data_IF_564980862444
#
_entry.id   IF_564980862444
#
_cell.length_a   1.000
_cell.length_b   1.000
_cell.length_c   1.000
_cell.angle_alpha   90.00
_cell.angle_beta   90.00
_cell.angle_gamma   90.00
#
_symmetry.space_group_name_H-M   'P 1'
#
loop_
_entity.id
_entity.type
_entity.pdbx_description
1 polymer ?
#
# COMPACT_ATOMS: atom_id res chain seq x y z
N UNK A 1 -66.75 8.68 52.49
CA UNK A 1 -66.80 8.27 51.14
C UNK A 1 -65.18 8.49 50.87
N UNK A 2 -64.03 7.93 50.51
CA UNK A 2 -62.66 8.40 50.37
C UNK A 2 -62.40 8.49 49.02
N UNK A 3 -62.67 9.69 48.87
CA UNK A 3 -61.77 10.02 47.54
C UNK A 3 -60.43 9.62 47.07
N UNK A 4 -59.84 8.72 46.98
CA UNK A 4 -58.89 8.03 46.87
C UNK A 4 -57.81 8.67 45.59
N UNK A 5 -56.63 9.50 45.85
CA UNK A 5 -56.60 10.28 45.01
C UNK A 5 -55.56 9.01 43.79
N UNK A 6 -55.77 9.04 42.98
CA UNK A 6 -54.75 8.38 41.91
C UNK A 6 -53.58 8.96 41.70
N UNK A 7 -52.80 8.06 41.98
CA UNK A 7 -51.05 8.47 41.15
C UNK A 7 -51.15 9.15 39.68
N UNK A 8 -50.45 10.03 39.69
CA UNK A 8 -50.94 10.10 38.15
C UNK A 8 -49.79 9.53 37.49
N UNK A 9 -50.00 8.83 35.90
CA UNK A 9 -49.63 8.06 35.11
C UNK A 9 -48.44 8.55 34.80
N UNK A 10 -47.42 7.91 33.89
CA UNK A 10 -45.84 8.03 33.95
C UNK A 10 -46.30 9.12 32.82
N UNK A 11 -46.64 8.89 31.88
CA UNK A 11 -47.41 9.39 30.57
C UNK A 11 -47.31 11.25 31.36
N UNK A 12 -47.90 10.99 32.09
CA UNK A 12 -48.75 12.42 32.93
C UNK A 12 -47.61 13.46 33.51
N UNK A 13 -46.90 12.90 34.01
CA UNK A 13 -45.44 12.98 34.67
C UNK A 13 -44.82 13.74 34.05
N UNK A 14 -44.41 12.29 32.74
CA UNK A 14 -43.74 12.86 31.98
C UNK A 14 -43.81 14.31 30.82
N UNK A 15 -45.17 14.02 30.61
CA UNK A 15 -45.85 15.43 30.27
C UNK A 15 -45.50 16.73 30.97
N UNK A 16 -45.96 17.13 32.45
CA UNK A 16 -45.62 17.25 33.24
C UNK A 16 -44.21 18.25 33.40
N UNK A 17 -43.33 17.05 33.05
CA UNK A 17 -41.79 16.99 33.33
C UNK A 17 -41.19 17.79 32.39
N UNK A 18 -41.70 17.62 30.91
CA UNK A 18 -41.72 17.47 29.45
C UNK A 18 -41.96 19.27 29.45
N UNK A 19 -43.49 19.74 29.83
CA UNK A 19 -43.87 20.90 29.97
C UNK A 19 -42.87 21.67 30.86
N UNK A 20 -42.15 21.64 31.92
CA UNK A 20 -41.57 22.49 32.48
C UNK A 20 -40.42 22.41 31.71
N UNK A 21 -39.20 21.52 31.44
CA UNK A 21 -38.41 22.00 30.46
C UNK A 21 -38.34 22.35 29.20
N UNK A 22 -39.85 21.95 28.29
CA UNK A 22 -40.08 22.72 27.09
C UNK A 22 -40.57 24.22 27.32
N UNK A 23 -41.11 24.61 28.52
CA UNK A 23 -41.75 25.62 28.99
C UNK A 23 -40.75 26.58 28.96
N UNK A 24 -39.53 26.15 29.09
CA UNK A 24 -37.81 26.43 29.35
C UNK A 24 -37.21 26.62 27.86
N UNK A 25 -38.40 26.07 26.61
CA UNK A 25 -37.65 25.80 25.46
C UNK A 25 -38.57 26.20 24.21
N UNK A 26 -39.85 26.14 24.27
CA UNK A 26 -40.61 26.16 23.62
C UNK A 26 -42.07 26.81 23.76
N UNK A 27 -42.18 28.18 23.64
CA UNK A 27 -43.34 28.82 23.21
C UNK A 27 -43.40 29.24 21.98
N UNK A 28 -43.51 28.07 20.80
CA UNK A 28 -43.70 29.02 19.28
C UNK A 28 -44.55 27.46 19.00
N UNK A 29 -45.80 27.80 18.91
CA UNK A 29 -46.23 28.74 17.60
C UNK A 29 -47.60 29.37 17.81
N UNK A 30 -48.08 29.89 16.33
CA UNK A 30 -49.23 30.32 15.81
C UNK A 30 -49.89 31.85 16.82
N UNK A 31 -49.71 33.26 16.04
CA UNK A 31 -49.74 33.80 14.43
C UNK A 31 -49.07 34.64 13.99
N UNK A 32 -49.06 34.92 12.78
CA UNK A 32 -48.85 36.25 12.38
C UNK A 32 -48.77 37.59 13.11
N UNK A 33 -48.01 38.17 12.59
CA UNK A 33 -47.76 39.83 12.16
C UNK A 33 -47.00 40.53 13.59
N UNK A 34 -45.82 41.31 13.44
CA UNK A 34 -45.11 42.64 13.85
C UNK A 34 -44.33 42.44 14.87
N UNK A 35 -43.28 42.73 14.53
CA UNK A 35 -42.57 43.44 15.27
C UNK A 35 -42.18 43.43 17.38
N UNK A 36 -42.26 42.72 17.93
CA UNK A 36 -42.47 43.03 19.41
C UNK A 36 -42.26 41.37 19.79
N UNK A 37 -41.35 40.45 20.01
CA UNK A 37 -41.29 39.52 21.37
C UNK A 37 -39.92 38.81 20.99
N UNK A 38 -38.92 39.51 21.01
CA UNK A 38 -37.58 39.32 21.46
C UNK A 38 -37.31 39.01 23.11
N UNK A 39 -37.58 39.70 24.02
CA UNK A 39 -37.17 39.89 25.12
C UNK A 39 -37.83 39.18 26.62
N UNK A 40 -38.24 38.22 25.91
CA UNK A 40 -39.21 37.85 27.27
C UNK A 40 -38.93 36.15 27.81
N UNK A 41 -37.56 35.69 27.59
CA UNK A 41 -37.76 34.26 28.15
C UNK A 41 -36.35 34.13 27.87
N UNK A 42 -35.28 34.34 28.81
CA UNK A 42 -34.19 34.21 29.40
C UNK A 42 -33.55 34.73 30.47
N UNK A 43 -34.67 35.27 31.82
CA UNK A 43 -33.84 36.07 32.85
C UNK A 43 -32.60 35.48 34.26
N UNK A 44 -32.40 34.24 33.71
CA UNK A 44 -31.32 33.71 34.45
C UNK A 44 -30.26 33.36 33.80
N UNK A 45 -29.05 33.66 34.70
CA UNK A 45 -27.66 33.45 34.10
C UNK A 45 -27.30 34.26 32.06
N UNK A 46 -27.29 35.05 31.29
CA UNK A 46 -27.48 35.43 30.20
C UNK A 46 -26.36 35.14 29.89
N UNK A 47 -24.92 35.31 30.69
CA UNK A 47 -23.91 34.66 30.03
C UNK A 47 -23.75 33.93 29.79
N UNK A 48 -24.16 32.48 30.38
CA UNK A 48 -24.06 31.36 30.01
C UNK A 48 -24.78 30.76 28.77
N UNK A 49 -25.76 31.41 28.90
CA UNK A 49 -26.56 31.10 27.44
C UNK A 49 -26.36 31.93 26.30
N UNK A 50 -25.50 33.18 26.45
CA UNK A 50 -24.80 33.24 25.19
C UNK A 50 -23.49 32.77 25.11
N UNK A 51 -22.80 32.35 26.41
CA UNK A 51 -21.63 31.48 26.00
C UNK A 51 -21.87 30.17 25.22
N UNK A 52 -22.89 29.05 25.54
CA UNK A 52 -23.40 27.97 24.74
C UNK A 52 -23.57 28.42 23.44
N UNK A 53 -24.34 29.50 22.81
CA UNK A 53 -24.45 29.88 21.89
C UNK A 53 -23.60 30.71 20.68
N UNK A 54 -22.39 31.58 21.41
CA UNK A 54 -21.68 31.83 20.63
C UNK A 54 -20.02 30.79 20.54
N UNK A 55 -20.05 30.32 21.58
CA UNK A 55 -19.13 28.87 21.37
C UNK A 55 -19.04 28.49 19.86
N UNK A 56 -20.24 28.19 19.67
CA UNK A 56 -20.02 26.90 18.63
C UNK A 56 -19.79 27.72 16.98
N UNK A 57 -20.22 29.16 17.25
CA UNK A 57 -19.75 30.02 16.09
C UNK A 57 -18.26 30.84 16.09
N UNK A 58 -17.80 30.67 17.14
CA UNK A 58 -16.34 30.84 17.28
C UNK A 58 -15.68 29.67 16.64
N UNK A 59 -16.01 28.52 17.20
CA UNK A 59 -15.32 26.82 16.49
C UNK A 59 -16.30 27.26 15.30
N UNK A 60 -16.28 27.44 14.60
CA UNK A 60 -17.01 26.91 13.32
C UNK A 60 -15.73 28.17 12.14
N UNK A 61 -16.33 29.45 12.49
CA UNK A 61 -14.73 30.62 12.49
C UNK A 61 -13.51 30.27 12.41
N UNK A 62 -13.06 29.54 13.58
CA UNK A 62 -11.75 29.65 13.72
C UNK A 62 -11.27 28.25 12.97
N UNK A 63 -12.44 27.16 12.33
CA UNK A 63 -11.99 25.98 11.41
C UNK A 63 -11.97 26.57 10.11
N UNK A 64 -12.79 27.77 9.92
CA UNK A 64 -12.38 28.20 8.12
C UNK A 64 -11.49 28.79 8.36
N UNK A 65 -10.62 29.57 9.21
CA UNK A 65 -9.49 30.05 8.90
C UNK A 65 -8.87 29.13 9.27
N UNK A 66 -8.61 28.24 9.83
CA UNK A 66 -7.78 26.97 9.91
C UNK A 66 -7.64 26.34 8.47
N UNK A 67 -8.92 25.96 8.11
CA UNK A 67 -8.95 25.48 6.86
C UNK A 67 -8.17 26.16 5.73
N UNK A 68 -8.42 27.49 5.49
CA UNK A 68 -7.98 28.21 4.50
C UNK A 68 -6.50 28.58 4.71
N UNK A 69 -5.80 28.25 5.69
CA UNK A 69 -4.04 28.50 6.48
C UNK A 69 -3.78 27.03 5.83
N UNK A 70 -4.57 25.80 6.10
CA UNK A 70 -4.14 24.44 5.62
C UNK A 70 -4.26 24.41 3.95
N UNK A 71 -5.58 24.94 3.35
CA UNK A 71 -5.49 25.09 1.78
C UNK A 71 -4.50 25.53 1.13
N UNK A 72 -4.28 26.89 2.04
CA UNK A 72 -3.03 27.90 0.80
C UNK A 72 -1.49 27.04 1.29
N UNK A 73 -1.19 26.43 2.29
CA UNK A 73 0.24 25.80 2.22
C UNK A 73 0.08 24.44 1.45
N UNK A 74 -0.93 23.70 1.51
CA UNK A 74 -1.49 22.91 0.56
C UNK A 74 -1.52 23.40 -1.07
N UNK A 75 -1.60 24.85 -1.57
CA UNK A 75 -1.81 24.68 -2.77
C UNK A 75 -0.28 25.00 -3.46
N UNK A 76 0.88 25.23 -2.52
CA UNK A 76 2.09 25.60 -3.01
C UNK A 76 2.12 24.55 -4.47
N UNK A 77 3.50 24.87 -5.02
CA UNK A 77 3.65 24.41 -6.60
C UNK A 77 4.32 22.61 -6.14
N UNK A 78 4.96 22.87 -5.04
CA UNK A 78 5.60 21.55 -4.93
C UNK A 78 4.30 20.29 -4.99
N UNK A 79 2.78 20.70 -4.59
CA UNK A 79 1.89 19.94 -4.27
C UNK A 79 0.93 19.93 -5.49
N UNK A 80 0.82 20.49 -6.56
CA UNK A 80 0.44 20.57 -7.97
C UNK A 80 0.86 19.71 -9.14
N UNK A 81 0.48 18.79 -9.79
CA UNK A 81 1.13 18.55 -11.31
C UNK A 81 2.07 19.75 -11.86
N UNK A 82 3.40 19.46 -12.26
CA UNK A 82 3.91 20.22 -13.11
C UNK A 82 3.09 20.74 -14.13
N UNK A 83 3.26 21.53 -14.95
CA UNK A 83 2.55 22.07 -16.45
C UNK A 83 3.76 22.76 -16.98
N UNK A 84 3.98 22.45 -17.98
CA UNK A 84 4.77 23.67 -18.99
C UNK A 84 3.71 23.79 -20.07
N UNK A 85 4.12 25.18 -21.07
CA UNK A 85 3.81 25.59 -22.09
C UNK A 85 4.43 24.65 -23.44
N UNK A 86 3.19 23.98 -24.14
CA UNK A 86 3.95 23.66 -25.23
C UNK A 86 3.63 24.65 -26.77
N UNK A 87 2.59 25.26 -26.44
CA UNK A 87 2.61 26.33 -27.47
C UNK A 87 2.49 28.10 -26.95
N UNK A 88 3.61 28.88 -27.70
CA UNK A 88 3.24 29.90 -27.33
C UNK A 88 2.83 31.02 -28.65
N UNK A 89 2.46 31.76 -28.17
CA UNK A 89 1.55 32.93 -29.12
C UNK A 89 2.79 33.66 -30.08
N UNK A 90 2.51 35.13 -30.55
CA UNK A 90 3.16 35.73 -31.41
C UNK A 90 4.12 36.85 -30.20
N UNK A 91 3.14 37.04 -28.93
CA UNK A 91 3.62 38.29 -28.07
C UNK A 91 3.75 37.37 -26.57
N UNK A 92 4.74 35.98 -26.94
CA UNK A 92 5.23 35.34 -25.93
C UNK A 92 4.60 34.03 -25.01
N UNK A 93 3.24 34.91 -24.99
CA UNK A 93 2.42 34.39 -24.34
C UNK A 93 2.04 32.43 -24.40
N UNK A 94 1.56 32.09 -23.25
CA UNK A 94 1.34 30.74 -23.14
C UNK A 94 -0.03 30.64 -24.18
N UNK A 95 0.14 29.95 -24.80
CA UNK A 95 -1.58 29.48 -25.62
C UNK A 95 -1.77 28.02 -25.46
N UNK A 96 -1.42 27.26 -24.98
CA UNK A 96 -1.79 26.15 -24.89
C UNK A 96 -0.91 24.81 -23.94
N UNK A 97 -1.13 25.22 -22.50
CA UNK A 97 -0.77 24.34 -21.59
C UNK A 97 -0.65 22.83 -21.13
N UNK A 98 0.17 21.98 -21.15
CA UNK A 98 0.22 20.80 -20.53
C UNK A 98 0.60 20.46 -19.97
N UNK A 99 -0.03 19.40 -18.68
CA UNK A 99 -0.16 19.34 -17.51
C UNK A 99 0.81 17.51 -17.64
N UNK A 100 1.74 17.37 -16.98
CA UNK A 100 1.62 15.94 -17.12
C UNK A 100 3.16 15.48 -16.13
N UNK A 101 3.59 14.29 -15.89
CA UNK A 101 4.67 14.03 -15.33
C UNK A 101 5.88 14.48 -15.92
N UNK A 102 5.71 14.44 -17.32
CA UNK A 102 7.02 14.85 -17.67
C UNK A 102 7.44 16.48 -17.78
N UNK A 103 6.71 17.40 -17.47
CA UNK A 103 6.76 18.85 -16.87
C UNK A 103 7.20 18.72 -14.99
N UNK A 104 6.87 17.76 -14.72
CA UNK A 104 6.67 17.62 -13.00
C UNK A 104 7.87 17.28 -12.77
N UNK A 105 8.18 17.79 -11.06
CA UNK A 105 9.72 17.39 -10.50
C UNK A 105 9.47 16.25 -9.85
N UNK A 106 10.55 15.42 -9.05
CA UNK A 106 10.02 13.95 -8.32
C UNK A 106 8.77 14.16 -7.26
N UNK A 107 8.63 15.41 -6.46
CA UNK A 107 7.64 15.48 -5.70
C UNK A 107 6.14 16.00 -6.22
N UNK A 108 6.68 16.66 -7.36
CA UNK A 108 4.98 17.07 -7.63
C UNK A 108 4.31 15.93 -8.81
N UNK A 109 4.69 14.77 -9.31
CA UNK A 109 4.82 14.10 -9.89
C UNK A 109 3.47 12.74 -9.52
N UNK A 110 3.85 12.86 -7.84
CA UNK A 110 2.49 12.37 -7.10
C UNK A 110 1.66 12.60 -7.44
N UNK A 111 0.98 13.70 -7.89
CA UNK A 111 -0.12 14.31 -7.63
C UNK A 111 -0.81 15.02 -8.81
N UNK A 112 0.25 13.84 -10.17
CA UNK A 112 -0.07 14.25 -11.77
C UNK A 112 -1.53 12.95 -11.58
N UNK A 113 -2.21 13.16 -12.54
CA UNK A 113 -3.48 12.14 -13.67
C UNK A 113 -2.06 11.31 -14.19
N UNK A 114 -2.11 9.71 -13.55
CA UNK A 114 -1.60 8.50 -14.82
C UNK A 114 -2.64 8.23 -15.15
N UNK A 115 -3.42 8.41 -16.59
CA UNK A 115 -4.73 7.93 -17.41
C UNK A 115 -4.13 6.08 -17.41
N UNK A 116 -2.77 6.38 -18.55
CA UNK A 116 -2.73 4.84 -18.34
C UNK A 116 -1.11 4.61 -17.30
N UNK A 117 -0.81 3.85 -16.95
CA UNK A 117 0.20 3.83 -16.11
C UNK A 117 1.13 2.98 -16.76
N UNK A 118 2.50 2.66 -16.81
CA UNK A 118 3.64 2.14 -17.37
C UNK A 118 3.36 0.58 -17.29
N UNK A 119 3.41 0.27 -17.54
CA UNK A 119 4.22 -1.69 -17.60
C UNK A 119 5.02 -2.09 -17.67
N UNK A 120 5.04 -2.58 -15.91
CA UNK A 120 6.79 -2.89 -15.68
C UNK A 120 6.71 -4.48 -15.75
N UNK A 121 7.99 -5.21 -16.31
CA UNK A 121 8.75 -6.63 -15.70
C UNK A 121 8.22 -7.29 -14.67
N UNK A 122 7.56 -8.28 -14.73
CA UNK A 122 7.54 -8.95 -13.52
C UNK A 122 8.99 -9.43 -12.85
N UNK A 123 9.31 -9.17 -12.01
CA UNK A 123 10.22 -9.20 -10.97
C UNK A 123 10.13 -9.98 -10.05
N UNK A 124 11.26 -10.69 -9.62
CA UNK A 124 11.37 -11.30 -8.24
C UNK A 124 11.93 -10.46 -7.04
N UNK A 125 11.97 -10.65 -6.21
CA UNK A 125 12.84 -9.88 -4.52
C UNK A 125 14.25 -11.35 -4.66
N UNK A 126 15.29 -9.70 -5.19
CA UNK A 126 16.06 -11.25 -4.83
C UNK A 126 17.22 -10.16 -3.31
N UNK A 127 17.34 -10.77 -2.28
CA UNK A 127 18.26 -10.61 -1.77
C UNK A 127 19.50 -9.90 -1.98
N UNK A 128 19.93 -8.88 -0.88
CA UNK A 128 21.28 -8.12 -1.22
C UNK A 128 22.26 -9.33 -1.07
N UNK A 129 23.62 -8.86 -1.87
CA UNK A 129 24.39 -9.60 -2.15
C UNK A 129 25.29 -10.08 -0.62
N UNK A 130 25.05 -8.98 0.82
CA UNK A 130 25.73 -9.10 1.81
C UNK A 130 24.91 -9.84 2.77
N UNK A 131 23.21 -9.80 2.17
CA UNK A 131 22.22 -10.86 2.88
C UNK A 131 22.38 -11.65 2.58
N UNK A 132 22.35 -12.89 1.49
CA UNK A 132 22.20 -14.14 1.18
C UNK A 132 22.70 -15.11 2.04
N UNK A 133 21.35 -16.01 2.27
CA UNK A 133 22.20 -16.94 2.87
C UNK A 133 23.57 -17.79 2.62
N UNK A 134 23.70 -17.51 4.25
CA UNK A 134 25.33 -18.80 4.13
C UNK A 134 25.03 -19.62 4.95
N UNK A 135 26.12 -20.69 5.43
CA UNK A 135 26.35 -21.78 6.27
C UNK A 135 26.52 -20.65 8.07
N UNK A 136 25.81 -20.90 8.97
CA UNK A 136 25.85 -20.26 9.99
C UNK A 136 25.95 -21.50 11.30
N UNK A 137 25.90 -20.84 12.72
CA UNK A 137 25.97 -21.48 14.02
C UNK A 137 24.44 -21.83 14.24
N UNK A 138 23.78 -21.40 13.65
CA UNK A 138 21.69 -21.54 13.75
C UNK A 138 21.64 -21.62 12.46
N UNK A 139 22.11 -22.13 11.87
CA UNK A 139 21.53 -22.43 10.25
C UNK A 139 22.97 -23.93 10.01
N UNK A 140 23.20 -24.55 10.30
CA UNK A 140 24.49 -25.24 10.46
C UNK A 140 24.15 -26.31 9.29
N UNK A 141 23.06 -26.09 8.09
CA UNK A 141 22.91 -27.07 7.13
C UNK A 141 24.32 -27.14 5.93
N UNK A 142 24.71 -28.33 5.82
CA UNK A 142 25.81 -28.42 4.22
C UNK A 142 25.37 -28.15 2.84
N UNK A 143 24.90 -27.36 2.61
CA UNK A 143 24.01 -27.35 1.52
C UNK A 143 24.20 -25.49 1.31
N UNK A 144 24.60 -24.95 2.05
CA UNK A 144 24.51 -23.43 2.27
C UNK A 144 26.08 -22.87 1.84
N UNK A 145 26.36 -22.14 1.42
CA UNK A 145 27.71 -21.59 0.81
C UNK A 145 27.97 -21.37 2.49
N UNK A 146 29.65 -21.29 2.36
CA UNK A 146 30.53 -20.07 3.41
C UNK A 146 30.53 -18.84 3.04
N UNK A 147 30.54 -18.63 4.38
CA UNK A 147 29.98 -17.05 4.77
C UNK A 147 31.20 -15.83 3.85
N UNK A 148 32.42 -16.23 3.82
CA UNK A 148 33.16 -15.48 2.40
C UNK A 148 32.76 -15.16 1.14
N UNK A 149 31.78 -15.60 0.64
CA UNK A 149 31.21 -15.60 -0.43
C UNK A 149 30.14 -13.77 -0.53
N UNK A 150 29.80 -13.42 0.69
CA UNK A 150 29.32 -12.08 1.02
C UNK A 150 30.53 -10.97 1.19
N UNK A 151 31.59 -11.58 1.32
CA UNK A 151 32.67 -10.58 1.21
C UNK A 151 33.30 -10.41 -0.27
N UNK A 152 32.96 -11.51 -0.96
CA UNK A 152 33.34 -11.10 -2.29
C UNK A 152 31.97 -11.12 -3.23
N UNK A 153 30.80 -11.20 -2.82
CA UNK A 153 29.86 -10.73 -3.40
C UNK A 153 29.36 -11.65 -4.60
N UNK A 154 29.67 -12.72 -4.02
CA UNK A 154 29.72 -13.94 -5.57
C UNK A 154 28.76 -15.12 -4.52
N UNK A 155 28.01 -15.13 -3.44
CA UNK A 155 27.15 -15.90 -2.90
C UNK A 155 25.68 -16.36 -3.58
N UNK A 156 25.31 -17.48 -4.19
CA UNK A 156 24.38 -17.64 -4.61
C UNK A 156 22.70 -17.07 -3.81
N UNK A 157 21.85 -16.73 -4.71
CA UNK A 157 20.76 -16.60 -4.22
C UNK A 157 19.87 -17.58 -4.40
N UNK A 158 19.82 -18.34 -3.06
CA UNK A 158 18.94 -19.58 -2.77
C UNK A 158 17.36 -19.64 -2.59
N UNK A 159 16.74 -20.78 -2.57
CA UNK A 159 15.27 -21.26 -2.83
C UNK A 159 14.89 -22.31 -1.81
N UNK A 160 14.19 -22.30 -1.14
CA UNK A 160 14.79 -23.12 -0.37
C UNK A 160 13.21 -23.96 -0.72
N UNK A 161 12.89 -25.45 -1.14
CA UNK A 161 11.97 -26.57 -1.57
C UNK A 161 11.27 -27.27 -0.72
N UNK A 162 10.36 -27.78 -0.54
CA UNK A 162 9.45 -28.97 0.45
C UNK A 162 8.70 -29.49 -0.22
N UNK A 163 8.34 -30.83 -0.36
CA UNK A 163 6.90 -31.35 -0.33
C UNK A 163 6.86 -32.46 -0.32
N UNK A 164 5.59 -33.62 -0.46
CA UNK A 164 5.23 -34.44 -0.17
C UNK A 164 6.15 -35.74 -0.99
N UNK A 165 6.46 -35.26 -2.15
CA UNK A 165 7.55 -36.21 -3.31
C UNK A 165 8.42 -35.25 -3.60
N UNK A 166 9.87 -36.00 -2.85
CA UNK A 166 11.06 -35.32 -3.14
C UNK A 166 11.31 -35.20 -4.71
N UNK A 167 11.35 -36.10 -5.12
CA UNK A 167 11.63 -36.06 -6.39
C UNK A 167 11.30 -35.13 -7.47
N UNK A 168 9.63 -35.49 -7.52
CA UNK A 168 8.79 -34.57 -8.03
C UNK A 168 9.06 -33.21 -7.67
N UNK A 169 9.27 -32.74 -6.53
CA UNK A 169 9.48 -31.17 -5.90
C UNK A 169 10.79 -30.93 -6.77
N UNK A 170 12.31 -31.41 -6.53
CA UNK A 170 13.22 -31.24 -6.85
C UNK A 170 13.38 -31.09 -8.59
N UNK A 171 12.71 -32.23 -9.45
CA UNK A 171 12.27 -31.96 -11.00
C UNK A 171 11.66 -30.84 -11.34
N UNK A 172 10.20 -30.27 -10.32
CA UNK A 172 9.82 -29.09 -10.74
C UNK A 172 10.36 -27.62 -10.55
N UNK A 173 11.30 -27.71 -9.35
CA UNK A 173 12.18 -26.40 -8.95
C UNK A 173 13.54 -26.68 -9.57
N UNK A 174 14.06 -27.72 -10.26
CA UNK A 174 14.83 -27.25 -11.29
C UNK A 174 15.00 -26.60 -12.60
N UNK A 175 13.48 -26.57 -13.12
CA UNK A 175 12.80 -25.64 -13.96
C UNK A 175 12.27 -24.16 -13.48
N UNK A 176 13.01 -23.87 -12.36
CA UNK A 176 12.17 -22.34 -11.97
C UNK A 176 12.71 -21.66 -12.92
N UNK A 177 14.90 -21.63 -12.93
CA UNK A 177 15.69 -20.80 -13.33
C UNK A 177 16.19 -21.17 -14.75
N UNK A 178 15.46 -21.30 -15.54
CA UNK A 178 15.99 -21.59 -17.20
C UNK A 178 17.45 -21.08 -17.66
N UNK A 179 17.94 -21.93 -18.02
CA UNK A 179 19.17 -21.52 -18.60
C UNK A 179 19.10 -20.81 -19.94
N UNK A 180 19.90 -19.58 -20.06
CA UNK A 180 18.99 -18.37 -20.86
C UNK A 180 20.69 -18.29 -21.65
N UNK A 181 21.02 -18.68 -23.22
CA UNK A 181 22.08 -17.83 -24.04
C UNK A 181 21.31 -16.25 -24.29
N UNK A 182 22.64 -15.57 -24.57
CA UNK A 182 22.43 -13.91 -25.07
C UNK A 182 22.43 -14.00 -26.41
N UNK A 183 21.29 -13.93 -27.20
CA UNK A 183 20.88 -13.32 -28.42
C UNK A 183 19.81 -12.20 -28.08
N UNK A 184 19.69 -11.40 -27.21
CA UNK A 184 18.83 -10.50 -26.56
C UNK A 184 19.10 -9.21 -28.04
N UNK A 185 18.59 -10.00 -29.07
CA UNK A 185 17.90 -8.96 -29.78
C UNK A 185 16.76 -7.79 -29.70
N UNK A 186 16.56 -7.27 -28.69
CA UNK A 186 15.39 -7.03 -27.74
C UNK A 186 14.53 -5.66 -29.01
N UNK A 187 13.71 -6.20 -29.47
CA UNK A 187 12.79 -4.99 -29.97
C UNK A 187 11.90 -4.82 -29.34
N UNK A 188 11.31 -5.61 -28.30
CA UNK A 188 10.73 -5.56 -27.06
C UNK A 188 11.03 -6.55 -26.23
N UNK A 189 11.23 -5.62 -24.64
CA UNK A 189 11.75 -6.24 -23.84
C UNK A 189 10.81 -6.50 -22.62
N UNK A 190 9.83 -6.31 -22.72
CA UNK A 190 8.61 -7.07 -22.09
C UNK A 190 8.58 -8.51 -22.46
N UNK A 191 8.36 -9.30 -23.87
CA UNK A 191 8.74 -10.15 -23.87
C UNK A 191 9.96 -10.68 -23.79
N UNK A 192 10.64 -10.41 -23.88
CA UNK A 192 12.12 -11.21 -23.76
C UNK A 192 11.95 -11.15 -22.12
N UNK A 193 12.26 -10.43 -20.76
CA UNK A 193 11.74 -10.43 -19.80
C UNK A 193 10.97 -11.33 -19.58
N UNK A 194 9.69 -11.32 -19.76
CA UNK A 194 8.99 -12.57 -19.78
C UNK A 194 9.19 -14.20 -19.71
N UNK A 195 10.31 -14.30 -20.68
CA UNK A 195 10.99 -15.66 -21.00
C UNK A 195 11.81 -16.10 -20.17
N UNK A 196 12.53 -15.29 -19.48
CA UNK A 196 13.67 -15.76 -18.84
C UNK A 196 13.29 -15.06 -16.99
N UNK A 197 13.88 -15.46 -15.88
CA UNK A 197 13.14 -15.16 -14.79
C UNK A 197 14.20 -14.00 -13.91
N UNK A 198 13.90 -13.19 -13.86
CA UNK A 198 14.56 -12.08 -13.68
C UNK A 198 13.89 -11.03 -12.07
N UNK A 199 15.34 -10.33 -11.13
CA UNK A 199 15.09 -9.58 -9.91
C UNK A 199 15.43 -9.00 -10.15
N UNK A 200 15.38 -7.87 -8.66
CA UNK A 200 16.67 -7.06 -7.74
C UNK A 200 16.45 -7.18 -6.61
N UNK A 201 17.25 -6.40 -5.56
CA UNK A 201 17.26 -6.61 -4.15
C UNK A 201 16.78 -4.69 -4.21
N UNK A 202 16.07 -4.66 -5.06
CA UNK A 202 16.18 -2.93 -5.05
C UNK A 202 14.49 -2.88 -3.70
N UNK A 203 14.29 -2.28 -2.69
CA UNK A 203 12.86 -2.31 -1.84
C UNK A 203 11.71 -1.95 -3.18
N UNK A 204 10.81 -2.73 -2.93
CA UNK A 204 9.84 -2.32 -3.43
C UNK A 204 8.85 -0.81 -2.92
N UNK A 205 8.50 -0.38 -4.16
CA UNK A 205 7.15 0.57 -3.15
C UNK A 205 5.96 0.19 -2.90
N UNK A 206 5.36 1.01 -2.80
CA UNK A 206 3.63 1.17 -2.02
C UNK A 206 2.33 1.11 -3.54
N UNK A 207 3.03 1.26 -4.51
CA UNK A 207 2.33 1.66 -5.98
C UNK A 207 3.43 1.12 -7.13
N UNK A 208 2.50 0.72 -8.15
CA UNK A 208 3.14 -0.51 -9.35
C UNK A 208 3.20 1.23 -10.23
N UNK A 209 3.22 2.28 -9.91
CA UNK A 209 3.20 3.48 -10.83
C UNK A 209 4.67 3.34 -10.71
N UNK A 210 5.33 3.31 -10.23
CA UNK A 210 6.79 3.55 -10.37
C UNK A 210 7.55 1.99 -9.58
N UNK A 211 8.09 1.60 -10.90
CA UNK A 211 9.15 0.60 -10.44
C UNK A 211 10.32 0.76 -9.97
N UNK A 212 11.03 0.55 -8.62
CA UNK A 212 12.30 1.34 -7.86
C UNK A 212 13.22 0.39 -8.99
N UNK A 213 13.37 -0.89 -9.04
CA UNK A 213 14.04 -2.25 -9.35
C UNK A 213 14.95 -1.00 -11.07
N UNK A 214 13.66 -0.13 -11.84
CA UNK A 214 13.66 0.36 -13.51
C UNK A 214 14.56 1.98 -13.11
N UNK A 215 15.06 1.91 -11.91
CA UNK A 215 15.94 3.61 -11.75
C UNK A 215 17.06 3.44 -12.56
N UNK A 216 17.74 4.80 -13.15
CA UNK A 216 19.11 4.61 -13.33
C UNK A 216 20.17 4.32 -12.77
N UNK A 217 20.39 3.46 -11.73
CA UNK A 217 21.40 3.05 -10.91
C UNK A 217 21.61 1.82 -10.54
N UNK A 218 20.13 0.73 -10.81
CA UNK A 218 19.91 -0.55 -10.07
C UNK A 218 20.21 -1.68 -11.00
N UNK A 219 21.01 -2.66 -10.53
CA UNK A 219 20.98 -3.95 -10.91
C UNK A 219 19.95 -4.93 -11.13
N UNK A 220 19.41 -5.11 -12.64
CA UNK A 220 18.67 -6.32 -12.56
C UNK A 220 19.45 -7.47 -12.46
N UNK A 221 19.14 -8.65 -11.35
CA UNK A 221 19.39 -9.63 -11.58
C UNK A 221 18.96 -10.66 -12.86
N UNK A 222 19.73 -11.68 -13.39
CA UNK A 222 19.09 -12.58 -14.11
C UNK A 222 19.37 -13.68 -13.26
N UNK A 223 18.67 -14.53 -12.75
CA UNK A 223 18.10 -15.65 -11.94
C UNK A 223 18.38 -16.85 -13.10
N UNK A 224 19.63 -17.90 -12.88
CA UNK A 224 20.45 -18.70 -13.77
C UNK A 224 20.36 -20.24 -13.11
N UNK A 225 20.10 -21.48 -13.48
CA UNK A 225 20.88 -22.47 -13.07
C UNK A 225 22.27 -22.48 -12.39
N UNK A 226 23.00 -22.00 -13.58
CA UNK A 226 25.09 -21.54 -13.49
C UNK A 226 24.90 -20.35 -14.38
N UNK A 227 25.94 -19.21 -13.86
CA UNK A 227 25.98 -18.29 -14.18
C UNK A 227 27.41 -18.22 -15.70
N UNK A 228 27.56 -18.07 -16.72
CA UNK A 228 28.44 -18.14 -17.46
C UNK A 228 29.55 -16.62 -17.26
N UNK A 229 30.43 -16.67 -17.27
CA UNK A 229 31.51 -15.76 -17.03
C UNK A 229 30.76 -14.83 -18.12
N UNK A 230 30.85 -13.52 -17.59
CA UNK A 230 30.55 -12.51 -19.18
C UNK A 230 29.59 -11.91 -19.28
N UNK A 231 28.43 -12.56 -18.64
CA UNK A 231 26.80 -12.36 -18.73
C UNK A 231 26.57 -10.99 -18.42
N UNK A 232 27.39 -9.18 -18.54
CA UNK A 232 26.51 -8.31 -17.85
C UNK A 232 26.70 -7.27 -18.77
N UNK A 233 26.04 -7.27 -19.48
CA UNK A 233 24.87 -6.48 -20.15
C UNK A 233 24.34 -5.07 -19.84
N UNK A 234 24.25 -3.92 -20.85
CA UNK A 234 23.67 -2.70 -20.48
C UNK A 234 22.41 -2.79 -21.28
N UNK A 235 21.13 -2.82 -20.59
CA UNK A 235 19.81 -2.98 -21.87
C UNK A 235 19.83 -0.99 -21.95
N UNK A 236 19.77 -0.22 -23.06
CA UNK A 236 19.19 0.55 -22.93
C UNK A 236 17.31 0.13 -23.29
N UNK A 237 16.64 1.05 -22.83
CA UNK A 237 15.31 1.11 -22.68
C UNK A 237 14.40 2.46 -22.97
N UNK A 238 13.25 2.58 -23.67
CA UNK A 238 12.41 3.86 -23.27
C UNK A 238 11.11 3.78 -22.46
N UNK A 239 11.39 4.30 -21.35
CA UNK A 239 10.47 4.44 -20.14
C UNK A 239 9.91 5.59 -20.36
N UNK A 240 8.44 5.74 -21.29
CA UNK A 240 7.77 6.83 -22.06
C UNK A 240 8.80 8.05 -22.26
N UNK A 241 9.95 7.48 -23.26
CA UNK A 241 10.39 8.39 -24.24
C UNK A 241 12.11 8.86 -23.52
N UNK A 242 11.95 8.39 -22.23
CA UNK A 242 13.48 8.73 -21.64
C UNK A 242 14.10 7.60 -21.49
N UNK A 243 15.07 7.37 -22.00
CA UNK A 243 15.94 6.34 -22.40
C UNK A 243 16.38 5.86 -21.11
N UNK A 244 16.39 5.03 -20.48
CA UNK A 244 17.03 4.05 -18.97
C UNK A 244 17.91 3.00 -19.48
N UNK A 245 19.19 2.95 -18.70
CA UNK A 245 20.17 2.22 -18.87
C UNK A 245 19.83 1.16 -18.03
N UNK A 246 20.28 -0.06 -17.81
CA UNK A 246 20.05 -1.22 -17.25
C UNK A 246 20.87 -1.97 -17.03
N UNK A 247 21.94 -2.06 -15.63
CA UNK A 247 22.82 -3.23 -15.53
C UNK A 247 22.47 -4.74 -15.23
N UNK A 248 22.29 -5.45 -16.25
CA UNK A 248 21.70 -6.99 -16.04
C UNK A 248 23.33 -7.81 -15.24
N UNK A 249 23.14 -8.31 -13.99
CA UNK A 249 24.04 -9.07 -13.90
C UNK A 249 23.61 -10.99 -13.80
N UNK A 250 24.08 -11.91 -13.73
CA UNK A 250 23.50 -13.03 -13.32
C UNK A 250 23.89 -13.33 -12.39
N UNK A 251 22.99 -14.11 -11.61
CA UNK A 251 23.11 -15.01 -9.80
C UNK A 251 22.27 -15.91 -9.88
N UNK A 252 23.24 -17.27 -9.65
CA UNK A 252 22.84 -18.35 -9.54
C UNK A 252 22.03 -18.97 -8.54
N UNK A 253 20.75 -19.43 -8.95
CA UNK A 253 19.54 -19.70 -8.39
C UNK A 253 19.38 -20.80 -8.02
N UNK A 254 20.00 -21.46 -6.14
CA UNK A 254 20.14 -22.32 -6.08
C UNK A 254 18.89 -23.02 -5.12
N UNK A 255 18.79 -24.03 -5.60
CA UNK A 255 17.27 -25.20 -4.69
C UNK A 255 17.70 -25.80 -3.79
N UNK A 256 17.54 -25.49 -2.36
CA UNK A 256 17.92 -26.18 -0.98
C UNK A 256 16.51 -27.06 -0.91
N UNK A 257 16.76 -28.52 -0.63
CA UNK A 257 15.78 -29.04 0.04
C UNK A 257 15.32 -29.31 1.78
N UNK A 258 13.83 -28.72 1.86
CA UNK A 258 13.84 -29.17 3.45
C UNK A 258 12.80 -30.25 3.43
N UNK A 259 12.91 -30.93 5.03
CA UNK A 259 12.06 -31.94 5.05
C UNK A 259 10.52 -31.54 5.70
N UNK A 260 10.59 -30.17 5.82
CA UNK A 260 8.85 -29.88 6.01
C UNK A 260 8.79 -27.99 5.84
N UNK A 261 7.67 -27.71 5.57
CA UNK A 261 7.06 -26.05 6.01
C UNK A 261 7.41 -25.49 6.69
N UNK A 262 7.41 -25.70 8.29
CA UNK A 262 7.83 -25.46 9.52
C UNK A 262 9.50 -24.88 9.21
N UNK A 263 10.45 -26.14 8.84
CA UNK A 263 11.83 -25.70 8.82
C UNK A 263 11.79 -24.61 8.18
N UNK A 264 10.95 -24.31 6.47
CA UNK A 264 11.52 -23.88 5.81
C UNK A 264 10.81 -22.20 6.33
N UNK A 265 9.69 -22.11 7.05
CA UNK A 265 9.02 -21.13 7.71
C UNK A 265 10.25 -20.43 8.68
N UNK A 266 10.98 -21.26 9.32
CA UNK A 266 11.87 -21.02 10.83
C UNK A 266 13.28 -20.17 10.10
N UNK A 267 13.52 -21.06 8.94
CA UNK A 267 14.92 -20.24 8.00
C UNK A 267 14.39 -19.11 7.41
N UNK A 268 13.23 -18.77 6.79
CA UNK A 268 12.65 -17.34 6.97
C UNK A 268 12.50 -16.29 7.42
N UNK A 269 12.26 -16.69 8.96
CA UNK A 269 12.08 -15.88 9.67
C UNK A 269 13.35 -15.92 10.13
N UNK A 270 14.50 -16.05 9.82
CA UNK A 270 15.53 -16.12 10.42
C UNK A 270 16.14 -15.27 9.66
N UNK A 271 15.62 -15.29 8.48
CA UNK A 271 16.16 -14.05 7.65
C UNK A 271 15.39 -12.89 7.71
N UNK A 272 14.30 -12.78 8.57
CA UNK A 272 13.61 -11.53 8.67
C UNK A 272 14.41 -10.23 9.51
N UNK A 273 14.59 -9.14 8.47
CA UNK A 273 15.26 -8.20 9.49
C UNK A 273 14.75 -7.18 10.63
N UNK A 274 14.89 -8.41 11.70
CA UNK A 274 14.55 -7.79 13.13
C UNK A 274 16.28 -6.48 13.36
N UNK A 275 15.47 -5.77 14.19
CA UNK A 275 16.69 -5.12 14.62
C UNK A 275 17.42 -5.64 15.62
N UNK A 276 18.27 -5.92 14.71
CA UNK A 276 19.63 -6.86 15.57
C UNK A 276 19.90 -8.24 14.97
N UNK A 277 21.10 -9.06 14.11
CA UNK A 277 21.17 -10.44 13.74
C UNK A 277 21.81 -10.22 12.96
N UNK A 278 22.91 -11.10 12.76
CA UNK A 278 23.63 -11.47 10.89
C UNK A 278 22.17 -11.94 10.19
N UNK A 279 21.41 -11.09 9.00
CA UNK A 279 20.53 -11.52 8.58
C UNK A 279 21.06 -13.23 7.11
N UNK A 280 19.95 -13.66 7.35
CA UNK A 280 20.14 -14.62 5.75
C UNK A 280 18.41 -14.48 5.21
N UNK A 281 18.68 -14.12 4.47
CA UNK A 281 17.77 -13.88 3.17
C UNK A 281 17.63 -15.57 2.30
N UNK A 282 16.55 -15.61 1.66
CA UNK A 282 16.41 -16.78 0.66
C UNK A 282 15.54 -15.77 -0.26
N UNK A 283 15.77 -15.95 -1.37
CA UNK A 283 14.54 -15.92 -2.19
C UNK A 283 13.08 -15.95 -2.33
N UNK A 284 12.96 -17.53 -1.73
CA UNK A 284 11.43 -17.73 -1.42
C UNK A 284 11.74 -19.29 -0.65
N UNK A 285 10.68 -19.68 0.06
CA UNK A 285 10.51 -21.18 0.36
C UNK A 285 8.82 -21.54 -1.09
N UNK A 286 8.93 -22.76 -1.76
CA UNK A 286 8.23 -23.56 -1.89
C UNK A 286 8.09 -24.71 -1.12
N UNK A 287 6.73 -25.11 -1.08
CA UNK A 287 5.55 -26.45 -0.83
C UNK A 287 5.12 -26.74 -1.30
N UNK A 288 5.28 -27.77 -2.13
CA UNK A 288 4.89 -28.70 -3.40
C UNK A 288 3.41 -30.11 -2.24
N UNK A 289 2.74 -28.90 -2.07
CA UNK A 289 1.69 -30.34 -1.15
C UNK A 289 0.93 -31.40 -2.26
N UNK A 290 -0.25 -31.60 -2.11
CA UNK A 290 -0.75 -32.95 -3.15
C UNK A 290 -0.47 -32.58 -4.90
N UNK A 291 0.71 -31.95 -4.79
CA UNK A 291 0.89 -31.94 -7.01
C UNK A 291 0.74 -32.70 -7.26
N UNK A 292 0.30 -33.13 -8.46
CA UNK A 292 0.33 -34.21 -9.59
C UNK A 292 0.25 -34.07 -10.74
N UNK A 293 0.41 -34.46 -11.50
CA UNK A 293 0.61 -34.42 -13.22
C UNK A 293 -0.90 -33.70 -13.49
N UNK A 294 -1.95 -34.13 -12.75
CA UNK A 294 -3.67 -33.32 -13.19
C UNK A 294 -3.32 -31.86 -12.48
N UNK A 295 -2.87 -31.09 -11.39
CA UNK A 295 -2.81 -29.75 -10.69
C UNK A 295 -2.07 -29.81 -9.62
N UNK A 296 -1.53 -28.30 -9.97
CA UNK A 296 -0.56 -27.49 -9.22
C UNK A 296 -1.16 -27.02 -7.81
N UNK A 297 -0.79 -27.69 -6.65
CA UNK A 297 -0.81 -27.13 -5.26
C UNK A 297 -0.11 -26.78 -4.26
N UNK A 298 0.33 -25.78 -4.28
CA UNK A 298 1.57 -25.10 -3.99
C UNK A 298 1.22 -24.06 -2.89
N UNK A 299 2.12 -24.06 -1.73
CA UNK A 299 2.14 -22.82 -0.90
C UNK A 299 3.58 -22.21 -1.00
N UNK A 300 3.46 -20.75 -1.52
CA UNK A 300 4.49 -19.66 -2.27
C UNK A 300 5.07 -19.09 -0.34
N UNK A 301 6.32 -19.30 0.28
CA UNK A 301 6.58 -18.83 1.36
C UNK A 301 7.45 -17.60 0.60
N UNK A 302 7.47 -16.37 1.45
CA UNK A 302 8.47 -15.55 1.39
C UNK A 302 9.05 -14.71 2.44
N UNK A 303 9.43 -13.89 2.20
CA UNK A 303 10.51 -12.74 3.36
C UNK A 303 9.65 -11.62 3.35
N UNK A 304 8.75 -11.49 4.12
CA UNK A 304 7.71 -9.99 4.32
C UNK A 304 8.72 -8.70 5.01
N UNK A 305 10.37 -8.63 4.82
CA UNK A 305 11.27 -7.80 5.57
C UNK A 305 10.74 -6.27 4.64
N UNK A 306 10.51 -6.80 3.67
CA UNK A 306 10.05 -5.20 2.43
C UNK A 306 8.73 -4.77 2.84
N UNK A 307 7.54 -5.62 3.68
CA UNK A 307 6.11 -5.11 3.83
C UNK A 307 6.53 -4.25 4.52
N UNK A 308 6.70 -2.74 4.53
CA UNK A 308 6.69 -1.63 5.49
C UNK A 308 5.50 -1.52 5.97
N UNK A 309 5.14 -2.92 6.71
CA UNK A 309 3.88 -2.68 7.99
C UNK A 309 4.49 -1.54 9.23
N UNK A 310 3.65 -0.68 8.76
CA UNK A 310 3.56 0.07 10.29
C UNK A 310 1.90 0.42 10.10
N UNK A 311 1.18 0.27 11.03
CA UNK A 311 -0.72 0.06 11.40
C UNK A 311 -1.56 0.68 10.70
N UNK A 312 -0.61 2.11 10.25
CA UNK A 312 -1.68 3.01 9.90
C UNK A 312 -0.64 3.43 8.29
N UNK A 313 -0.01 2.17 7.78
CA UNK A 313 0.39 3.13 6.69
C UNK A 313 0.12 1.69 5.07
N UNK A 314 0.15 2.47 4.05
CA UNK A 314 0.82 1.37 2.79
C UNK A 314 1.11 0.22 3.18
N UNK A 315 0.72 -0.64 2.52
CA UNK A 315 1.51 -1.98 2.32
C UNK A 315 2.35 -1.88 0.96
N UNK A 316 4.14 -2.47 0.98
CA UNK A 316 4.72 -2.36 -0.34
C UNK A 316 4.00 -3.27 -1.20
N UNK A 317 3.84 -2.89 -2.49
CA UNK A 317 3.92 -3.98 -3.54
C UNK A 317 4.71 -4.85 -3.77
N UNK A 318 4.59 -6.13 -3.25
CA UNK A 318 5.62 -7.04 -3.64
C UNK A 318 5.51 -7.77 -4.55
N UNK A 319 6.75 -8.32 -4.86
CA UNK A 319 7.23 -9.13 -6.12
C UNK A 319 6.57 -10.88 -5.66
N UNK A 320 5.46 -10.79 -5.35
CA UNK A 320 5.42 -12.28 -4.86
C UNK A 320 4.71 -12.74 -6.58
N UNK A 321 3.84 -12.02 -7.65
CA UNK A 321 3.39 -12.20 -9.25
C UNK A 321 4.31 -13.01 -9.56
N UNK A 322 5.71 -13.13 -9.44
CA UNK A 322 6.86 -13.35 -11.04
C UNK A 322 7.12 -14.81 -10.04
N UNK A 323 7.21 -14.72 -8.62
CA UNK A 323 7.55 -16.24 -7.71
C UNK A 323 6.45 -17.42 -7.90
N UNK A 324 5.49 -16.69 -7.99
CA UNK A 324 3.53 -17.79 -8.72
C UNK A 324 4.19 -18.29 -9.93
N UNK A 325 4.48 -17.32 -10.75
CA UNK A 325 4.62 -17.66 -12.20
C UNK A 325 5.46 -18.43 -12.61
N UNK A 326 6.59 -18.07 -12.09
CA UNK A 326 8.02 -19.07 -12.08
C UNK A 326 7.90 -20.27 -11.88
N UNK A 327 7.15 -20.63 -10.63
CA UNK A 327 6.61 -21.98 -10.74
C UNK A 327 5.39 -22.84 -11.10
N UNK A 328 4.76 -22.03 -11.35
CA UNK A 328 3.30 -22.41 -12.55
C UNK A 328 3.76 -22.88 -13.65
N UNK A 329 5.01 -21.78 -14.39
CA UNK A 329 5.68 -22.07 -15.69
C UNK A 329 6.48 -23.31 -15.77
N UNK A 330 7.33 -23.40 -14.53
CA UNK A 330 8.47 -24.78 -14.37
C UNK A 330 7.33 -25.89 -14.47
N UNK A 331 6.65 -25.89 -13.69
CA UNK A 331 5.35 -27.30 -13.48
C UNK A 331 4.91 -27.62 -14.91
N UNK A 332 3.98 -26.66 -15.38
CA UNK A 332 4.02 -26.47 -17.22
C UNK A 332 4.75 -27.46 -17.85
N UNK A 333 6.04 -26.86 -17.98
CA UNK A 333 6.88 -27.28 -18.93
C UNK A 333 7.02 -28.59 -17.96
N UNK A 334 7.35 -28.88 -16.87
CA UNK A 334 7.70 -30.05 -16.57
C UNK A 334 6.63 -31.42 -16.94
N UNK A 335 4.97 -30.97 -16.99
CA UNK A 335 4.50 -31.82 -17.58
C UNK A 335 4.11 -31.91 -18.91
N UNK A 336 3.93 -30.94 -19.41
CA UNK A 336 4.05 -30.74 -21.20
C UNK A 336 5.11 -30.56 -21.85
N UNK A 337 6.16 -30.52 -21.60
CA UNK A 337 7.22 -30.53 -22.32
C UNK A 337 7.85 -28.85 -22.17
N UNK A 338 8.92 -28.87 -23.21
CA UNK A 338 9.49 -27.17 -23.19
C UNK A 338 8.70 -26.49 -23.71
N UNK A 339 7.60 -26.82 -25.05
CA UNK A 339 7.13 -26.33 -25.87
C UNK A 339 5.72 -25.68 -25.08
N UNK A 340 5.58 -25.57 -24.31
CA UNK A 340 3.81 -25.07 -23.41
C UNK A 340 4.58 -24.17 -22.46
N UNK A 341 4.51 -22.64 -22.26
CA UNK A 341 5.10 -21.84 -21.55
C UNK A 341 3.82 -20.73 -20.93
N UNK A 342 3.73 -20.45 -19.82
CA UNK A 342 3.07 -19.27 -19.22
C UNK A 342 4.12 -18.23 -19.05
N UNK A 343 3.79 -16.65 -19.75
CA UNK A 343 4.22 -15.69 -19.67
C UNK A 343 3.68 -14.88 -18.59
N UNK A 344 4.11 -14.49 -18.03
CA UNK A 344 3.54 -13.01 -17.24
C UNK A 344 4.72 -11.91 -17.49
N UNK A 345 4.38 -10.95 -19.30
CA UNK A 345 4.89 -9.90 -19.55
C UNK A 345 5.09 -8.59 -18.16
N UNK A 346 4.28 -8.16 -17.51
CA UNK A 346 3.85 -6.91 -16.68
C UNK A 346 3.30 -7.30 -15.78
N UNK A 347 3.34 -6.60 -14.79
CA UNK A 347 2.51 -5.97 -13.62
C UNK A 347 2.23 -4.20 -13.59
N UNK A 348 1.20 -3.97 -13.61
CA UNK A 348 0.98 -2.28 -13.41
C UNK A 348 0.05 -2.16 -12.84
N UNK A 349 -0.52 -0.59 -12.57
CA UNK A 349 -0.97 -0.47 -11.42
C UNK A 349 -2.86 0.20 -12.43
N UNK A 350 -3.72 0.43 -11.80
CA UNK A 350 -4.73 1.10 -12.12
C UNK A 350 -4.54 2.38 -12.58
N UNK A 351 -5.09 2.83 -13.46
CA UNK A 351 -5.22 4.53 -13.85
C UNK A 351 -5.35 4.92 -12.60
N UNK A 352 -4.59 6.13 -12.27
CA UNK A 352 -4.63 7.59 -11.18
C UNK A 352 -5.76 8.50 -11.62
N UNK A 353 -6.35 8.86 -11.22
CA UNK A 353 -6.85 10.63 -11.82
C UNK A 353 -5.85 11.72 -10.80
N UNK A 354 -5.78 12.81 -11.32
CA UNK A 354 -5.09 14.25 -10.78
C UNK A 354 -5.55 14.04 -8.66
N UNK A 355 -4.80 14.20 -7.93
CA UNK A 355 -5.37 14.33 -6.86
C UNK A 355 -4.83 15.62 -6.42
N UNK A 356 -5.45 16.36 -5.94
CA UNK A 356 -5.23 17.33 -4.64
C UNK A 356 -5.76 17.56 -3.42
N UNK A 357 -4.56 18.27 -2.46
CA UNK A 357 -4.55 17.42 -1.39
C UNK A 357 -5.62 18.97 -1.01
N UNK A 358 -7.24 18.63 -0.48
CA UNK A 358 -8.13 19.43 0.11
C UNK A 358 -8.14 18.92 0.99
N UNK A 359 -7.75 19.09 2.32
CA UNK A 359 -7.65 19.16 3.52
C UNK A 359 -9.56 19.59 4.29
N UNK A 360 -10.38 18.22 4.76
CA UNK A 360 -11.93 18.62 5.15
C UNK A 360 -11.53 18.84 6.17
N UNK A 361 -11.81 19.72 6.99
CA UNK A 361 -11.68 19.86 8.67
C UNK A 361 -13.24 19.49 9.14
N UNK A 362 -13.78 19.81 8.29
CA UNK A 362 -15.81 20.01 8.46
C UNK A 362 -15.73 18.25 8.81
N UNK A 363 -15.42 17.49 7.47
CA UNK A 363 -15.52 16.32 7.50
C UNK A 363 -14.67 15.46 8.92
N UNK A 364 -13.79 16.09 9.45
CA UNK A 364 -12.98 14.97 10.54
C UNK A 364 -13.80 15.00 11.72
N UNK A 365 -14.50 16.45 12.08
CA UNK A 365 -15.34 16.61 13.41
C UNK A 365 -16.45 16.33 12.98
N UNK A 366 -17.22 16.42 11.84
CA UNK A 366 -18.57 15.68 11.97
C UNK A 366 -19.06 14.91 12.81
N UNK A 367 -18.52 14.18 13.29
CA UNK A 367 -18.59 13.36 14.51
C UNK A 367 -18.95 14.00 16.37
N UNK A 368 -17.52 14.74 16.08
CA UNK A 368 -17.96 15.60 17.32
C UNK A 368 -18.65 16.29 17.19
N UNK A 369 -19.26 17.07 16.46
CA UNK A 369 -20.42 18.34 16.48
C UNK A 369 -21.52 17.18 16.69
N UNK A 370 -21.65 16.33 15.70
CA UNK A 370 -22.93 15.40 15.97
C UNK A 370 -23.58 15.11 17.79
N UNK A 371 -21.60 14.45 17.87
CA UNK A 371 -22.17 14.20 19.50
C UNK A 371 -22.83 15.44 20.25
N UNK A 372 -22.01 16.57 20.14
CA UNK A 372 -22.14 17.79 21.17
C UNK A 372 -23.60 18.17 20.66
N UNK A 373 -24.10 18.44 19.31
CA UNK A 373 -25.55 18.70 19.40
C UNK A 373 -26.74 17.67 19.69
N UNK A 374 -26.31 15.96 20.23
CA UNK A 374 -26.90 15.30 20.81
C UNK A 374 -27.20 15.93 21.95
N UNK A 375 -25.70 15.99 22.65
CA UNK A 375 -25.20 16.08 23.92
C UNK A 375 -25.95 17.49 24.53
N UNK A 376 -26.31 18.34 23.81
CA UNK A 376 -26.92 19.68 24.14
C UNK A 376 -28.76 19.51 24.05
N UNK A 377 -29.29 18.44 23.47
CA UNK A 377 -30.10 17.98 23.11
C UNK A 377 -30.72 17.67 24.74
N UNK A 378 -29.79 16.19 24.46
CA UNK A 378 -30.13 15.11 25.62
C UNK A 378 -29.96 15.83 27.28
N UNK A 379 -29.84 16.54 27.68
CA UNK A 379 -29.67 17.28 28.94
C UNK A 379 -30.72 17.70 29.47
N UNK A 380 -32.17 17.84 28.16
CA UNK A 380 -33.37 17.95 28.72
C UNK A 380 -34.54 16.65 28.61
N UNK A 381 -34.22 15.21 28.59
CA UNK A 381 -34.28 14.20 28.49
C UNK A 381 -34.32 13.11 30.07
N UNK A 382 -32.93 13.71 30.41
CA UNK A 382 -32.38 12.83 31.70
C UNK A 382 -32.14 13.73 32.62
N UNK A 383 -33.45 14.05 33.32
CA UNK A 383 -33.50 14.29 34.96
C UNK A 383 -34.54 13.24 35.16
N UNK A 384 -33.28 12.32 35.89
CA UNK A 384 -33.88 10.86 36.84
C UNK A 384 -34.60 11.45 37.76
N UNK A 385 -35.44 11.39 38.30
CA UNK A 385 -36.36 10.99 39.41
C UNK A 385 -35.84 10.42 40.18
N UNK A 386 -35.05 10.87 40.74
CA UNK A 386 -34.66 9.61 41.97
C UNK A 386 -35.80 10.04 43.25
N UNK A 387 -36.31 8.83 43.58
CA UNK A 387 -37.57 9.05 44.83
C UNK A 387 -36.97 8.59 45.74
N UNK A 388 -36.57 9.25 47.19
CA UNK A 388 -37.44 8.47 47.84
C UNK A 388 -38.02 10.08 48.89
#
# INVERSE_FOLDING_TARGET
MDTLRRPASFLTQANALLRKNICLQARLQIAVSDYTFITAMQKRNWKTNIGITFFPVIICVLLIVLQNIINSELDKPKYRCGCACVETDINGTCKRRECGVQYSTLEQVWNCAIPSPPRWPALIQVPQPESRAVKTVSQPFDDLPEPSCRDSWSCPASVLITGKDRYFAESVAGGLFPAFSPSLNVTDYLDALSRIVVGSDTAPWYTQLLEPAFSSSDTIYLLQPQCVPYLSQTISYRARGIPLQLNIQCVEGVMLWRESTSVINEELLKGYKQKGGKINEFIAGYDFLSTTEFGLGINVLYNSTYNDKTAYSFIAALRVPRLVNAVSNAYLKYIRGPGVEMRLEYVKEMPKVGTSYRFDLSSLLSALFFTWIVELLFPVSMMRCNIP
#
